data_IF_835046432197
#
_entry.id   IF_835046432197
#
_cell.length_a   1.000
_cell.length_b   1.000
_cell.length_c   1.000
_cell.angle_alpha   90.00
_cell.angle_beta   90.00
_cell.angle_gamma   90.00
#
_symmetry.space_group_name_H-M   'P 1'
#
loop_
_entity.id
_entity.type
_entity.pdbx_description
1 polymer ?
#
# COMPACT_ATOMS: atom_id res chain seq x y z
N UNK A 1 -19.32 55.26 50.40
CA UNK A 1 -18.02 54.85 49.95
C UNK A 1 -17.62 53.10 50.22
N UNK A 2 -17.48 52.62 48.60
CA UNK A 2 -17.73 51.32 48.35
C UNK A 2 -16.60 49.90 48.93
N UNK A 3 -17.19 49.25 48.47
CA UNK A 3 -16.77 48.08 49.02
C UNK A 3 -15.54 47.44 47.86
N UNK A 4 -14.54 47.74 47.98
CA UNK A 4 -13.44 46.64 46.83
C UNK A 4 -13.61 45.20 47.35
N UNK A 5 -13.59 44.65 45.77
CA UNK A 5 -13.79 42.91 45.87
C UNK A 5 -12.94 43.11 45.00
N UNK A 6 -12.02 42.02 45.72
CA UNK A 6 -10.63 41.32 45.71
C UNK A 6 -10.69 39.74 44.43
N UNK A 7 -10.25 40.20 43.24
CA UNK A 7 -10.17 39.38 41.90
C UNK A 7 -9.30 38.35 42.30
N UNK A 8 -10.13 37.31 42.82
CA UNK A 8 -9.32 35.46 42.88
C UNK A 8 -8.66 35.31 41.47
N UNK A 9 -7.42 35.04 41.40
CA UNK A 9 -6.98 34.30 40.20
C UNK A 9 -6.73 32.90 40.09
N UNK A 10 -7.59 32.95 38.98
CA UNK A 10 -7.78 30.82 38.34
C UNK A 10 -6.54 30.65 37.67
N UNK A 11 -6.18 29.59 38.27
CA UNK A 11 -4.53 28.91 37.49
C UNK A 11 -4.58 28.68 36.41
N UNK A 12 -3.90 29.03 35.58
CA UNK A 12 -3.41 28.57 33.99
C UNK A 12 -3.37 27.27 34.09
N UNK A 13 -4.54 26.39 33.48
CA UNK A 13 -4.20 24.84 33.06
C UNK A 13 -3.77 24.46 31.97
N UNK A 14 -1.93 24.38 32.30
CA UNK A 14 -1.35 24.30 30.88
C UNK A 14 -1.89 22.86 30.18
N UNK A 15 -2.38 23.08 28.76
CA UNK A 15 -2.83 21.95 27.84
C UNK A 15 -1.94 21.09 27.58
N UNK A 16 -1.99 19.85 28.65
CA UNK A 16 -0.77 18.39 27.95
C UNK A 16 -1.51 17.94 27.25
N UNK A 17 -0.80 18.24 25.77
CA UNK A 17 -0.90 17.67 24.61
C UNK A 17 -0.87 16.27 24.78
N UNK A 18 -1.60 15.72 25.06
CA UNK A 18 -2.06 14.28 24.58
C UNK A 18 -1.15 13.90 23.13
N UNK A 19 -0.14 13.14 22.94
CA UNK A 19 -0.28 12.99 21.48
C UNK A 19 -0.99 12.52 20.81
N UNK A 20 -1.10 12.81 19.82
CA UNK A 20 -2.67 11.88 18.83
C UNK A 20 -1.90 10.87 18.64
N UNK A 21 -2.81 9.77 18.59
CA UNK A 21 -2.39 8.44 18.31
C UNK A 21 -2.00 8.43 16.66
N UNK A 22 -0.30 8.20 16.31
CA UNK A 22 -0.32 8.13 14.78
C UNK A 22 -0.70 7.58 13.78
N UNK A 23 -1.43 8.80 12.95
CA UNK A 23 -2.54 9.07 12.03
C UNK A 23 -2.10 7.55 10.94
N UNK A 24 -3.10 6.91 10.61
CA UNK A 24 -2.70 6.42 9.48
C UNK A 24 -2.74 6.91 8.22
N UNK A 25 -1.36 6.57 7.53
CA UNK A 25 -0.68 7.33 6.18
C UNK A 25 -1.84 7.11 5.26
N UNK A 26 -2.64 8.53 4.98
CA UNK A 26 -3.36 8.90 3.91
C UNK A 26 -2.43 8.26 2.33
N UNK A 27 -3.07 8.13 1.58
CA UNK A 27 -2.51 7.98 -0.19
C UNK A 27 -1.65 8.64 -0.31
N UNK A 28 -2.57 9.75 -0.27
CA UNK A 28 -2.23 11.02 -0.96
C UNK A 28 -0.92 11.89 -0.49
N UNK A 29 -0.49 11.56 0.84
CA UNK A 29 1.02 11.59 1.64
C UNK A 29 1.80 10.66 1.11
N UNK A 30 1.92 9.54 0.41
CA UNK A 30 2.24 8.41 -0.17
C UNK A 30 2.81 8.45 -1.47
N UNK A 31 4.13 7.91 -1.64
CA UNK A 31 4.51 7.60 -3.17
C UNK A 31 4.72 6.31 -3.43
N UNK A 32 4.07 5.90 -4.84
CA UNK A 32 4.66 4.32 -4.95
C UNK A 32 5.33 4.13 -6.42
N UNK A 33 6.43 3.25 -5.62
CA UNK A 33 7.40 2.20 -6.32
C UNK A 33 7.40 0.80 -6.91
N UNK A 34 7.45 0.39 -7.95
CA UNK A 34 7.91 -0.99 -8.19
C UNK A 34 9.05 -1.13 -8.43
N UNK A 35 9.93 -2.51 -7.88
CA UNK A 35 10.91 -3.04 -8.44
C UNK A 35 10.85 -4.59 -8.56
N UNK A 36 11.72 -5.51 -9.31
CA UNK A 36 11.91 -6.48 -9.18
C UNK A 36 12.53 -6.70 -7.86
N UNK A 37 12.19 -8.34 -7.48
CA UNK A 37 12.77 -8.49 -6.23
C UNK A 37 14.22 -9.39 -6.31
N UNK A 38 15.53 -8.80 -6.00
CA UNK A 38 16.61 -9.49 -5.87
C UNK A 38 16.07 -11.75 -5.86
N UNK A 39 16.32 -12.35 -6.29
CA UNK A 39 16.35 -13.67 -5.95
C UNK A 39 14.83 -14.31 -5.48
N UNK A 40 13.82 -12.99 -5.56
CA UNK A 40 12.49 -13.36 -5.81
C UNK A 40 11.64 -14.03 -7.07
N UNK A 41 12.62 -15.01 -7.77
CA UNK A 41 12.28 -15.97 -8.45
C UNK A 41 11.45 -17.34 -8.24
N UNK A 42 10.52 -17.53 -8.44
CA UNK A 42 9.49 -18.75 -8.32
C UNK A 42 9.39 -19.54 -9.51
N UNK A 43 8.85 -21.11 -9.05
CA UNK A 43 9.29 -21.43 -10.17
C UNK A 43 7.73 -21.53 -11.02
N UNK A 44 7.84 -21.00 -12.24
CA UNK A 44 7.06 -20.09 -12.79
C UNK A 44 6.20 -19.06 -12.59
N UNK A 45 6.85 -18.08 -12.18
CA UNK A 45 6.67 -16.74 -11.73
C UNK A 45 8.07 -15.65 -10.86
N UNK A 46 7.92 -14.44 -10.73
CA UNK A 46 8.29 -13.81 -10.25
C UNK A 46 8.21 -12.93 -9.00
N UNK A 47 9.25 -12.35 -8.20
CA UNK A 47 9.20 -11.42 -7.07
C UNK A 47 9.23 -9.84 -7.67
N UNK A 48 8.23 -8.99 -7.07
CA UNK A 48 8.46 -7.98 -6.77
C UNK A 48 8.34 -6.87 -5.69
N UNK A 49 8.80 -6.24 -5.64
CA UNK A 49 8.53 -5.28 -4.08
C UNK A 49 7.99 -3.60 -4.40
N UNK A 50 6.99 -3.89 -3.72
CA UNK A 50 6.10 -2.82 -3.90
C UNK A 50 6.72 -1.82 -2.79
N UNK A 51 7.32 -0.38 -3.15
CA UNK A 51 7.47 0.55 -1.93
C UNK A 51 6.59 1.17 -1.56
N UNK A 52 6.63 1.51 -0.71
CA UNK A 52 5.18 3.38 -0.61
C UNK A 52 6.65 3.96 0.65
N UNK A 53 6.26 5.17 0.37
CA UNK A 53 7.29 6.31 0.41
C UNK A 53 6.28 7.34 1.20
N UNK A 54 6.75 7.74 2.40
CA UNK A 54 5.90 8.69 3.08
C UNK A 54 6.60 10.13 2.38
N UNK A 55 5.45 10.68 1.65
CA UNK A 55 6.23 12.25 1.18
C UNK A 55 5.51 13.16 1.77
N UNK A 56 4.72 12.93 3.38
CA UNK A 56 4.02 13.53 3.87
C UNK A 56 5.01 14.55 4.68
N UNK A 57 4.42 15.79 5.57
CA UNK A 57 5.53 16.28 6.74
C UNK A 57 5.36 15.80 8.20
N UNK A 58 4.25 14.73 8.20
CA UNK A 58 4.16 13.91 9.66
C UNK A 58 4.36 12.44 9.81
N UNK A 59 4.56 11.88 10.52
CA UNK A 59 4.66 10.96 11.20
C UNK A 59 3.60 10.12 10.59
N UNK A 60 3.20 8.76 10.33
CA UNK A 60 2.04 8.10 10.22
C UNK A 60 2.01 6.48 10.20
N UNK A 61 1.34 5.75 10.37
CA UNK A 61 1.41 4.39 10.43
C UNK A 61 0.61 3.98 9.11
N UNK A 62 1.43 2.38 8.82
CA UNK A 62 0.65 1.29 7.88
C UNK A 62 0.36 -0.26 8.58
N UNK A 63 -0.38 -0.85 8.59
CA UNK A 63 -0.56 -2.27 9.08
C UNK A 63 -1.29 -2.98 7.86
N UNK A 64 -1.02 -4.02 7.73
CA UNK A 64 -1.71 -5.41 7.22
C UNK A 64 -1.38 -5.36 5.36
N UNK A 65 -1.92 -5.49 4.44
CA UNK A 65 -1.40 -6.11 3.58
C UNK A 65 -2.23 -4.78 2.28
N UNK A 66 -1.43 -4.68 1.31
CA UNK A 66 -1.90 -3.65 0.28
C UNK A 66 -3.02 -4.24 -0.69
N UNK A 67 -3.55 -3.65 -1.28
CA UNK A 67 -4.51 -4.08 -2.49
C UNK A 67 -3.53 -4.10 -3.62
N UNK A 68 -3.01 -5.02 -4.35
CA UNK A 68 -2.59 -4.82 -6.04
C UNK A 68 -3.03 -5.30 -6.80
N UNK A 69 -3.88 -4.18 -7.67
CA UNK A 69 -4.41 -4.99 -9.06
C UNK A 69 -3.36 -4.76 -10.31
N UNK A 70 -3.30 -5.81 -11.09
CA UNK A 70 -3.07 -5.44 -13.01
C UNK A 70 -3.80 -4.39 -13.53
N UNK A 71 -3.30 -3.10 -14.11
CA UNK A 71 -4.11 -2.00 -14.81
C UNK A 71 -3.55 -2.46 -16.10
N UNK A 72 -4.12 -1.59 -17.11
CA UNK A 72 -4.54 -1.71 -18.65
C UNK A 72 -5.12 -0.87 -19.27
N UNK A 73 -5.19 -0.64 -20.56
CA UNK A 73 -6.08 0.26 -21.51
C UNK A 73 -5.89 1.14 -21.19
N UNK A 74 -4.55 1.95 -20.80
CA UNK A 74 -4.15 3.33 -20.81
C UNK A 74 -5.12 4.34 -19.94
N UNK A 75 -6.50 3.47 -19.27
CA UNK A 75 -6.97 4.29 -18.67
C UNK A 75 -6.81 3.84 -16.91
N UNK A 76 -6.26 2.95 -16.69
CA UNK A 76 -6.02 2.03 -15.43
C UNK A 76 -7.17 1.29 -15.15
N UNK A 77 -7.88 0.53 -16.19
CA UNK A 77 -8.63 -0.10 -15.80
C UNK A 77 -8.50 -1.55 -15.40
N UNK A 78 -9.08 -1.94 -14.45
CA UNK A 78 -8.13 -3.26 -13.56
C UNK A 78 -8.21 -4.56 -15.03
N UNK A 79 -6.67 -5.43 -14.80
CA UNK A 79 -6.94 -6.68 -15.18
C UNK A 79 -6.91 -7.65 -14.61
N UNK A 80 -7.89 -8.70 -14.45
CA UNK A 80 -7.88 -9.89 -14.09
C UNK A 80 -8.39 -9.69 -12.80
N UNK A 81 -7.89 -10.61 -11.77
CA UNK A 81 -8.08 -10.69 -10.35
C UNK A 81 -6.87 -9.86 -9.45
N UNK A 82 -7.74 -8.80 -8.41
CA UNK A 82 -6.96 -8.70 -7.49
C UNK A 82 -5.59 -9.50 -7.00
N UNK A 83 -4.66 -8.61 -5.93
CA UNK A 83 -3.57 -9.84 -5.46
C UNK A 83 -4.47 -10.17 -3.91
N UNK A 84 -4.33 -11.96 -4.32
CA UNK A 84 -4.42 -12.54 -3.20
C UNK A 84 -3.08 -12.70 -1.99
N UNK A 85 -3.70 -12.34 -0.66
CA UNK A 85 -2.83 -11.93 0.12
C UNK A 85 -2.33 -13.23 0.38
N UNK A 86 -0.74 -13.33 0.99
CA UNK A 86 -0.22 -14.70 1.23
C UNK A 86 -0.77 -15.44 2.67
N UNK A 87 -1.25 -16.23 3.05
CA UNK A 87 -1.79 -17.16 3.48
C UNK A 87 -0.24 -17.89 4.73
N UNK A 88 1.05 -17.60 4.13
CA UNK A 88 1.99 -18.13 5.12
C UNK A 88 2.84 -16.77 5.11
N UNK A 89 3.44 -16.59 5.94
CA UNK A 89 4.37 -15.43 6.61
C UNK A 89 4.19 -14.92 8.10
N UNK A 90 5.09 -13.81 8.06
CA UNK A 90 4.62 -13.00 9.38
C UNK A 90 3.50 -12.46 9.42
N UNK A 91 2.94 -12.55 10.56
CA UNK A 91 1.66 -11.89 10.36
C UNK A 91 1.72 -10.17 10.73
N UNK A 92 1.05 -9.23 9.81
CA UNK A 92 1.03 -8.30 9.58
C UNK A 92 1.59 -6.86 11.13
N UNK A 93 2.61 -6.42 10.89
CA UNK A 93 2.96 -5.55 12.36
C UNK A 93 2.49 -4.14 11.71
N UNK A 94 2.35 -2.92 12.89
CA UNK A 94 2.20 -1.50 12.80
C UNK A 94 3.98 -1.44 12.41
N UNK A 95 3.65 -0.78 10.72
CA UNK A 95 5.02 -0.27 10.02
C UNK A 95 5.01 1.18 10.38
N UNK A 96 5.49 2.48 11.35
CA UNK A 96 5.75 3.80 11.49
C UNK A 96 6.83 4.20 10.17
N UNK A 97 6.18 5.01 9.72
CA UNK A 97 6.63 6.04 8.68
C UNK A 97 6.69 7.60 8.88
N UNK A 98 8.14 7.69 9.40
CA UNK A 98 8.78 8.81 9.19
C UNK A 98 8.90 9.71 7.86
N UNK A 99 8.38 11.05 7.94
CA UNK A 99 8.70 11.71 6.45
C UNK A 99 10.16 11.58 6.18
N UNK A 100 9.76 11.18 4.65
CA UNK A 100 10.78 10.02 3.81
C UNK A 100 11.09 8.81 3.92
N UNK A 101 10.01 8.30 5.05
CA UNK A 101 10.13 6.75 5.82
C UNK A 101 10.06 6.12 4.09
N UNK A 102 10.35 4.72 4.49
CA UNK A 102 9.46 3.72 3.20
C UNK A 102 9.13 2.45 3.68
N UNK A 103 8.29 1.96 3.08
CA UNK A 103 7.79 0.50 3.76
C UNK A 103 7.56 -0.18 2.21
N UNK A 104 7.80 -1.52 2.05
CA UNK A 104 8.05 -2.51 1.26
C UNK A 104 6.85 -3.88 1.38
N UNK A 105 6.48 -4.06 0.45
CA UNK A 105 5.72 -5.36 0.13
C UNK A 105 5.51 -5.88 -0.70
N UNK A 106 6.46 -7.35 -0.73
CA UNK A 106 6.21 -8.44 -2.04
C UNK A 106 5.15 -8.87 -2.18
N UNK A 107 5.46 -8.58 -3.45
CA UNK A 107 4.32 -9.17 -4.51
C UNK A 107 4.73 -10.47 -5.51
N UNK A 108 4.44 -11.46 -4.74
CA UNK A 108 4.69 -12.67 -6.27
C UNK A 108 3.76 -12.43 -7.47
N UNK A 109 4.60 -13.02 -8.73
CA UNK A 109 3.72 -12.78 -9.88
C UNK A 109 3.74 -14.28 -10.39
N UNK A 110 2.94 -14.44 -10.91
CA UNK A 110 2.70 -15.99 -11.47
C UNK A 110 2.67 -16.00 -12.97
N UNK A 111 3.58 -16.37 -13.71
CA UNK A 111 3.34 -15.55 -15.38
C UNK A 111 1.95 -16.23 -16.01
N UNK A 112 2.10 -15.77 -17.04
CA UNK A 112 0.59 -15.32 -17.67
C UNK A 112 0.44 -17.04 -18.40
N UNK A 113 1.57 -16.99 -18.86
CA UNK A 113 2.28 -18.44 -20.03
C UNK A 113 2.19 -19.95 -18.84
N UNK A 114 1.72 -19.75 -17.91
CA UNK A 114 1.64 -21.31 -17.07
C UNK A 114 0.14 -21.45 -17.25
N UNK A 115 -0.78 -20.70 -17.73
CA UNK A 115 -2.35 -20.44 -17.94
C UNK A 115 -2.70 -21.21 -19.16
N UNK A 116 -3.58 -21.56 -19.52
CA UNK A 116 -4.62 -22.02 -20.83
C UNK A 116 -4.85 -20.41 -21.35
N UNK A 117 -4.13 -19.99 -22.71
CA UNK A 117 -5.40 -18.57 -23.37
C UNK A 117 -6.02 -18.80 -23.26
N UNK A 118 -7.10 -19.73 -23.36
CA UNK A 118 -8.73 -19.54 -23.45
C UNK A 118 -9.25 -18.71 -21.99
N UNK A 119 -8.12 -19.58 -20.62
CA UNK A 119 -8.44 -18.96 -19.87
C UNK A 119 -8.02 -17.94 -18.93
N UNK A 120 -6.47 -17.86 -19.40
CA UNK A 120 -5.93 -16.30 -18.72
C UNK A 120 -6.41 -15.13 -19.72
N UNK A 121 -6.89 -15.24 -20.90
CA UNK A 121 -7.10 -14.24 -21.68
C UNK A 121 -5.90 -13.20 -21.69
N UNK A 122 -4.74 -13.51 -22.07
CA UNK A 122 -3.12 -12.66 -21.69
C UNK A 122 -3.45 -11.38 -22.65
N UNK A 123 -3.61 -10.33 -21.67
CA UNK A 123 -3.62 -9.28 -22.10
C UNK A 123 -2.16 -8.15 -21.36
N UNK A 124 -1.75 -7.20 -22.56
CA UNK A 124 -1.06 -6.01 -21.82
C UNK A 124 -1.38 -5.10 -20.40
N UNK A 125 -0.39 -5.20 -19.85
CA UNK A 125 -0.91 -4.41 -18.57
C UNK A 125 0.12 -3.21 -18.59
N UNK A 126 -0.38 -1.94 -17.96
CA UNK A 126 0.58 -0.82 -17.82
C UNK A 126 1.11 -0.27 -16.87
N UNK A 127 0.59 -1.04 -15.99
CA UNK A 127 1.03 -1.32 -13.98
C UNK A 127 0.02 -1.75 -12.80
N UNK A 128 0.36 -1.01 -12.03
CA UNK A 128 -0.11 -1.90 -10.80
C UNK A 128 -1.18 -0.71 -9.83
N UNK A 129 -2.69 -1.13 -9.98
CA UNK A 129 -3.24 -0.18 -8.68
C UNK A 129 -2.95 -0.80 -7.22
N UNK A 130 -2.50 0.17 -6.80
CA UNK A 130 -1.97 -0.08 -5.52
C UNK A 130 -2.66 0.40 -4.28
N UNK A 131 -3.50 0.05 -3.48
CA UNK A 131 -4.54 0.91 -2.14
C UNK A 131 -3.60 0.64 -1.21
N UNK A 132 -3.34 1.55 -0.32
CA UNK A 132 -2.10 1.11 1.22
C UNK A 132 -2.90 0.33 2.04
N UNK A 133 -2.46 -0.18 3.00
CA UNK A 133 -3.30 -0.72 3.93
C UNK A 133 -4.51 0.18 4.75
N UNK A 134 -5.66 -0.16 5.22
CA UNK A 134 -6.93 0.34 5.17
C UNK A 134 -7.15 2.02 4.66
N UNK A 135 -6.78 2.30 3.19
CA UNK A 135 -6.78 3.24 2.54
C UNK A 135 -8.22 2.47 1.52
N UNK A 136 -8.84 3.44 0.81
CA UNK A 136 -9.81 3.19 -0.51
C UNK A 136 -9.42 4.22 -1.66
N UNK A 137 -8.64 4.84 -1.62
CA UNK A 137 -7.82 5.99 -1.99
C UNK A 137 -6.44 4.33 -3.01
N UNK A 138 -6.61 4.88 -4.32
CA UNK A 138 -5.42 3.94 -5.03
C UNK A 138 -4.24 5.04 -5.07
N UNK A 139 -3.13 4.29 -5.61
CA UNK A 139 -1.90 4.61 -6.30
C UNK A 139 -1.68 3.96 -7.29
N UNK A 140 -1.25 4.64 -8.77
CA UNK A 140 -1.16 3.56 -9.62
C UNK A 140 0.56 3.71 -9.83
N UNK A 141 1.42 2.48 -9.97
CA UNK A 141 2.39 2.43 -10.33
C UNK A 141 2.55 1.92 -11.51
N UNK A 142 3.77 2.92 -12.27
CA UNK A 142 4.03 2.32 -13.93
C UNK A 142 4.46 0.70 -14.05
N UNK A 143 4.26 0.07 -14.95
CA UNK A 143 5.56 -1.08 -14.97
C UNK A 143 4.74 -1.81 -16.22
N UNK A 144 5.65 -1.41 -17.08
CA UNK A 144 5.52 -1.63 -18.65
C UNK A 144 5.54 -2.88 -18.94
N UNK A 145 5.64 -3.37 -20.09
CA UNK A 145 6.21 -4.46 -20.61
C UNK A 145 5.57 -5.84 -19.85
N UNK A 146 4.94 -5.65 -19.04
CA UNK A 146 4.34 -7.25 -18.11
C UNK A 146 2.86 -7.35 -19.17
N UNK A 147 2.68 -8.71 -18.72
CA UNK A 147 1.34 -9.01 -19.26
C UNK A 147 0.53 -10.02 -18.18
N UNK A 148 -0.58 -9.60 -17.92
CA UNK A 148 -1.45 -10.62 -16.93
C UNK A 148 -2.47 -11.16 -17.74
N UNK A 149 -3.47 -12.20 -17.35
CA UNK A 149 -4.79 -12.46 -17.21
C UNK A 149 -5.56 -11.60 -17.03
N UNK A 150 -6.30 -11.33 -18.07
CA UNK A 150 -7.68 -10.38 -17.74
C UNK A 150 -8.89 -11.20 -17.44
N UNK A 151 -8.94 -12.61 -17.74
CA UNK A 151 -9.74 -13.51 -16.71
C UNK A 151 -9.66 -13.38 -15.09
N UNK A 152 -10.32 -12.94 -14.35
CA UNK A 152 -10.26 -13.27 -12.83
C UNK A 152 -9.86 -14.41 -12.41
N UNK A 153 -10.11 -15.41 -13.35
CA UNK A 153 -10.47 -17.17 -12.51
C UNK A 153 -8.77 -17.27 -12.76
N UNK A 154 -8.13 -16.81 -13.49
CA UNK A 154 -6.48 -16.86 -13.32
C UNK A 154 -5.74 -15.81 -12.45
N UNK A 155 -5.54 -16.17 -11.22
CA UNK A 155 -5.36 -15.24 -10.08
C UNK A 155 -4.02 -15.11 -10.27
N UNK A 156 -3.11 -14.55 -10.95
CA UNK A 156 -1.36 -14.22 -11.21
C UNK A 156 -0.93 -13.13 -9.90
N UNK A 157 -1.50 -12.69 -9.27
CA UNK A 157 -0.95 -11.80 -8.13
C UNK A 157 -1.10 -12.32 -6.77
N UNK A 158 -0.04 -12.66 -5.63
CA UNK A 158 -0.06 -12.90 -4.00
C UNK A 158 0.73 -11.98 -3.70
N UNK A 159 0.13 -10.99 -2.60
CA UNK A 159 0.87 -9.75 -2.01
C UNK A 159 1.12 -10.10 -0.47
N UNK A 160 2.65 -10.10 0.17
CA UNK A 160 2.58 -9.92 1.47
C UNK A 160 2.01 -8.91 2.19
N UNK A 161 2.62 -8.68 3.50
CA UNK A 161 2.16 -7.63 4.67
C UNK A 161 3.02 -6.16 4.08
N UNK A 162 2.85 -4.99 4.53
CA UNK A 162 3.37 -4.25 4.72
C UNK A 162 4.49 -4.51 5.40
N UNK A 163 6.03 -4.23 5.89
CA UNK A 163 7.38 -4.00 6.01
C UNK A 163 7.90 -3.12 5.95
N UNK A 164 8.63 -2.47 7.50
CA UNK A 164 9.76 -1.25 6.98
C UNK A 164 9.93 -1.41 8.37
#
# INVERSE_FOLDING_TARGET
MAPTTSAASTPASTPTSTPAAPTRCATSELAGSVAQSAGGGTAGGYGLTITLVNTGARECTLTGYPGVSFVGDGNGTQIGAAARRTSTGTPPSVVRLLPGGTATAAVQVTEAGNYDAATCEPSPVDGFRVYPPDNTAALFISYPNATGCRSPQAPLLTVGPMSG
#
